data_IF_850532495677
#
_entry.id   IF_850532495677
#
_cell.length_a   1.000
_cell.length_b   1.000
_cell.length_c   1.000
_cell.angle_alpha   90.00
_cell.angle_beta   90.00
_cell.angle_gamma   90.00
#
_symmetry.space_group_name_H-M   'P 1'
#
loop_
_entity.id
_entity.type
_entity.pdbx_description
1 polymer ?
#
# COMPACT_ATOMS: atom_id res chain seq x y z
N UNK A 1 -39.22 -80.34 -15.06
CA UNK A 1 -37.99 -79.98 -15.57
C UNK A 1 -38.10 -77.79 -15.21
N UNK A 2 -38.02 -77.91 -13.84
CA UNK A 2 -38.70 -76.36 -13.44
C UNK A 2 -37.22 -75.23 -14.14
N UNK A 3 -37.58 -74.46 -14.34
CA UNK A 3 -36.89 -73.16 -14.89
C UNK A 3 -37.11 -72.22 -13.32
N UNK A 4 -36.00 -71.61 -13.36
CA UNK A 4 -34.78 -70.66 -12.15
C UNK A 4 -35.03 -69.04 -13.09
N UNK A 5 -35.73 -68.60 -12.66
CA UNK A 5 -35.91 -66.76 -13.09
C UNK A 5 -34.52 -66.65 -12.57
N UNK A 6 -33.95 -65.92 -12.81
CA UNK A 6 -32.65 -65.04 -11.52
C UNK A 6 -33.29 -63.22 -12.43
N UNK A 7 -33.91 -62.83 -11.22
CA UNK A 7 -34.17 -61.40 -11.01
C UNK A 7 -32.89 -60.74 -10.60
N UNK A 8 -32.08 -60.15 -11.72
CA UNK A 8 -31.01 -58.86 -10.81
C UNK A 8 -31.48 -58.03 -10.62
N UNK A 9 -31.34 -57.33 -9.07
CA UNK A 9 -32.03 -56.15 -8.56
C UNK A 9 -30.57 -55.10 -9.05
N UNK A 10 -30.18 -54.35 -9.88
CA UNK A 10 -30.12 -53.06 -9.74
C UNK A 10 -30.26 -51.51 -8.86
N UNK A 11 -29.45 -51.59 -8.11
CA UNK A 11 -29.34 -50.83 -7.36
C UNK A 11 -28.55 -49.49 -8.15
N UNK A 12 -29.14 -48.47 -8.24
CA UNK A 12 -28.88 -46.91 -8.95
C UNK A 12 -28.53 -46.40 -7.58
N UNK A 13 -26.86 -46.09 -7.78
CA UNK A 13 -26.47 -45.01 -7.33
C UNK A 13 -27.25 -43.96 -7.10
N UNK A 14 -28.07 -42.96 -6.40
CA UNK A 14 -28.08 -41.76 -7.16
C UNK A 14 -26.76 -40.54 -6.58
N UNK A 15 -26.36 -39.81 -7.46
CA UNK A 15 -25.25 -38.84 -7.35
C UNK A 15 -26.50 -37.72 -7.19
N UNK A 16 -26.52 -37.12 -6.49
CA UNK A 16 -27.03 -35.81 -6.18
C UNK A 16 -25.96 -34.72 -6.27
N UNK A 17 -26.01 -34.02 -7.86
CA UNK A 17 -25.56 -33.24 -8.20
C UNK A 17 -25.60 -32.01 -7.45
N UNK A 18 -25.09 -31.44 -6.71
CA UNK A 18 -25.47 -30.10 -5.89
C UNK A 18 -25.18 -29.21 -6.73
N UNK A 19 -25.87 -28.85 -6.84
CA UNK A 19 -26.23 -27.21 -7.99
C UNK A 19 -25.19 -25.84 -7.20
N UNK A 20 -24.48 -25.89 -8.03
CA UNK A 20 -23.29 -24.88 -7.71
C UNK A 20 -23.62 -23.69 -7.75
N UNK A 21 -23.89 -22.52 -6.28
CA UNK A 21 -24.76 -22.00 -6.93
C UNK A 21 -23.62 -20.52 -7.18
N UNK A 22 -24.12 -19.70 -8.60
CA UNK A 22 -23.47 -18.61 -8.77
C UNK A 22 -22.82 -18.13 -8.06
N UNK A 23 -21.20 -17.44 -8.34
CA UNK A 23 -20.51 -16.79 -7.62
C UNK A 23 -21.07 -15.16 -7.49
N UNK A 24 -20.98 -15.16 -6.34
CA UNK A 24 -21.11 -13.55 -6.26
C UNK A 24 -21.10 -12.75 -7.12
N UNK A 25 -21.31 -11.58 -7.67
CA UNK A 25 -20.21 -10.22 -8.03
C UNK A 25 -19.06 -9.59 -7.37
N UNK A 26 -18.35 -10.08 -7.77
CA UNK A 26 -17.02 -8.85 -7.45
C UNK A 26 -16.96 -7.81 -7.05
N UNK A 27 -17.42 -6.84 -6.21
CA UNK A 27 -17.45 -5.47 -6.10
C UNK A 27 -16.10 -5.01 -6.05
N UNK A 28 -15.81 -4.51 -7.04
CA UNK A 28 -14.95 -3.54 -7.00
C UNK A 28 -14.38 -2.18 -6.42
N UNK A 29 -13.63 -2.15 -5.53
CA UNK A 29 -13.90 -1.12 -4.58
C UNK A 29 -13.63 -0.07 -5.31
N UNK A 30 -14.89 0.91 -5.21
CA UNK A 30 -14.22 2.79 -5.64
C UNK A 30 -13.20 3.41 -4.92
N UNK A 31 -13.06 3.79 -6.51
CA UNK A 31 -11.46 4.75 -6.49
C UNK A 31 -12.31 6.38 -6.50
N UNK A 32 -11.59 6.86 -5.57
CA UNK A 32 -12.61 8.40 -5.17
C UNK A 32 -11.16 9.21 -5.77
N UNK A 33 -10.01 9.13 -5.83
CA UNK A 33 -8.75 9.75 -5.99
C UNK A 33 -8.40 9.65 -7.15
N UNK A 34 -7.58 10.47 -8.34
CA UNK A 34 -6.64 10.35 -8.64
C UNK A 34 -5.32 10.34 -7.97
N UNK A 35 -4.30 9.58 -9.32
CA UNK A 35 -2.95 9.37 -8.96
C UNK A 35 -2.84 10.93 -8.03
N UNK A 36 -2.13 11.56 -8.02
CA UNK A 36 -1.72 12.81 -7.58
C UNK A 36 -2.44 13.22 -6.42
N UNK A 37 -3.67 12.84 -6.11
CA UNK A 37 -4.91 13.20 -5.07
C UNK A 37 -3.99 11.95 -3.83
N UNK A 38 -4.21 10.56 -4.75
CA UNK A 38 -3.54 9.75 -3.47
C UNK A 38 -1.98 9.56 -2.98
N UNK A 39 -1.22 10.55 -3.27
CA UNK A 39 0.13 10.23 -3.07
C UNK A 39 0.16 11.87 -2.60
N UNK A 40 -0.53 12.73 -2.35
CA UNK A 40 -0.63 13.86 -1.67
C UNK A 40 -1.45 13.75 -0.28
N UNK A 41 -2.23 12.87 -0.22
CA UNK A 41 -3.40 12.30 1.13
C UNK A 41 -2.76 11.58 1.59
N UNK A 42 -1.87 10.71 1.12
CA UNK A 42 -1.18 9.42 2.13
C UNK A 42 0.21 9.57 2.06
N UNK A 43 0.53 8.84 0.75
CA UNK A 43 2.25 8.97 0.77
C UNK A 43 2.96 10.16 1.83
N UNK A 44 2.45 11.48 1.01
CA UNK A 44 3.46 12.44 1.24
C UNK A 44 3.43 13.10 2.69
N UNK A 45 2.48 12.89 3.40
CA UNK A 45 2.37 13.08 4.96
C UNK A 45 3.47 12.69 5.33
N UNK A 46 3.19 10.88 5.29
CA UNK A 46 4.09 9.73 5.98
C UNK A 46 5.74 10.25 5.57
N UNK A 47 6.09 10.67 4.07
CA UNK A 47 7.29 11.03 3.76
C UNK A 47 7.78 11.97 4.53
N UNK A 48 7.26 12.58 4.61
CA UNK A 48 8.15 14.18 5.61
C UNK A 48 8.43 13.62 7.04
N UNK A 49 7.18 12.42 7.93
CA UNK A 49 7.66 11.92 9.40
C UNK A 49 8.88 11.59 8.88
N UNK A 50 8.93 10.48 7.82
CA UNK A 50 10.44 9.79 7.41
C UNK A 50 12.13 10.90 6.54
N UNK A 51 11.53 11.87 6.54
CA UNK A 51 12.41 12.46 5.76
C UNK A 51 13.03 13.79 7.15
N UNK A 52 11.95 13.80 7.95
CA UNK A 52 12.37 14.84 9.26
C UNK A 52 13.05 13.75 10.08
N UNK A 53 12.86 12.57 10.41
CA UNK A 53 13.53 11.27 11.43
C UNK A 53 15.03 11.18 10.39
N UNK A 54 15.36 11.84 9.12
CA UNK A 54 16.53 11.38 8.59
C UNK A 54 18.16 12.41 9.10
N UNK A 55 16.79 13.79 9.79
CA UNK A 55 17.75 15.21 9.98
C UNK A 55 17.63 15.47 11.43
N UNK A 56 16.39 14.95 12.32
CA UNK A 56 16.31 15.41 13.52
C UNK A 56 15.99 14.02 14.38
N UNK A 57 16.31 14.27 15.47
CA UNK A 57 16.49 12.96 16.23
C UNK A 57 14.95 12.69 16.64
N UNK A 58 13.93 11.79 16.67
CA UNK A 58 12.50 11.65 17.13
C UNK A 58 12.10 11.61 18.30
N UNK A 59 13.32 11.19 19.16
CA UNK A 59 13.25 11.19 20.82
C UNK A 59 13.29 12.83 21.43
N UNK A 60 13.88 13.76 20.42
CA UNK A 60 13.88 15.04 20.72
C UNK A 60 12.29 16.30 21.04
N UNK A 61 11.46 15.63 20.19
CA UNK A 61 10.47 16.24 20.25
C UNK A 61 9.48 15.83 21.43
N UNK A 62 9.09 17.31 21.82
CA UNK A 62 8.20 17.11 22.89
C UNK A 62 6.64 16.68 22.53
N UNK A 63 5.84 16.10 23.39
CA UNK A 63 4.35 16.09 23.23
C UNK A 63 3.77 17.57 23.35
N UNK A 64 3.19 17.53 22.18
CA UNK A 64 1.76 18.95 22.21
C UNK A 64 0.96 18.49 24.14
N UNK A 65 0.55 19.59 24.12
CA UNK A 65 -0.57 20.26 25.48
C UNK A 65 -1.98 19.20 24.86
N UNK A 66 -1.88 19.16 23.67
CA UNK A 66 -3.38 18.33 23.34
C UNK A 66 -2.70 17.58 22.36
N UNK A 67 -2.50 16.62 22.65
CA UNK A 67 -1.94 15.15 21.86
C UNK A 67 -2.93 14.74 20.81
N UNK A 68 -3.68 14.46 21.26
CA UNK A 68 -4.72 13.98 20.27
C UNK A 68 -5.47 14.81 19.28
N UNK A 69 -4.78 16.21 18.91
CA UNK A 69 -5.19 17.05 18.04
C UNK A 69 -4.01 17.45 17.15
N UNK A 70 -2.61 16.86 17.79
CA UNK A 70 -1.30 17.31 17.34
C UNK A 70 -1.62 17.11 15.63
N UNK A 71 -1.25 18.75 14.97
CA UNK A 71 -1.34 18.23 13.46
C UNK A 71 -0.13 18.36 13.28
N UNK A 72 1.01 18.26 14.07
CA UNK A 72 2.64 17.58 13.78
C UNK A 72 2.35 15.50 14.58
N UNK A 73 2.85 14.96 13.88
CA UNK A 73 3.09 13.37 13.91
C UNK A 73 4.05 13.63 15.35
N UNK A 74 4.99 14.33 15.31
CA UNK A 74 6.02 13.79 16.15
C UNK A 74 5.71 14.30 17.40
N UNK A 75 4.58 15.32 17.76
CA UNK A 75 4.20 15.67 19.23
C UNK A 75 2.73 15.23 19.66
N UNK A 76 1.92 14.19 18.47
CA UNK A 76 0.92 13.68 18.57
C UNK A 76 1.26 12.25 19.52
N UNK A 77 -0.08 12.11 19.85
CA UNK A 77 -0.26 10.69 20.97
C UNK A 77 0.81 9.13 20.61
N UNK A 78 0.87 9.47 19.29
CA UNK A 78 1.62 8.21 18.65
C UNK A 78 2.98 9.48 18.01
N UNK A 79 3.39 9.97 18.75
CA UNK A 79 4.67 11.35 18.70
C UNK A 79 6.40 10.15 18.52
N UNK A 80 7.10 10.63 18.23
CA UNK A 80 8.65 10.55 18.65
C UNK A 80 9.00 9.16 17.53
N UNK A 81 9.45 8.00 18.26
CA UNK A 81 9.92 7.45 17.41
C UNK A 81 8.60 6.19 16.55
N UNK A 82 7.78 6.51 17.47
CA UNK A 82 6.07 5.26 16.81
C UNK A 82 5.92 6.64 15.84
N UNK A 83 6.02 7.62 15.49
CA UNK A 83 5.45 8.33 14.61
C UNK A 83 6.38 7.79 13.18
N UNK A 84 7.68 7.41 13.21
CA UNK A 84 8.26 6.93 12.00
C UNK A 84 8.19 5.63 11.78
N UNK A 85 7.75 4.54 13.04
CA UNK A 85 7.06 3.12 13.15
C UNK A 85 5.98 3.45 11.53
N UNK A 86 4.97 4.05 12.23
CA UNK A 86 3.44 4.51 11.93
C UNK A 86 3.56 4.50 10.20
N UNK A 87 4.30 5.99 9.99
CA UNK A 87 4.66 6.41 8.98
C UNK A 87 5.02 5.61 7.69
N UNK A 88 6.04 4.45 8.27
CA UNK A 88 6.96 3.24 7.82
C UNK A 88 5.74 2.27 7.13
N UNK A 89 4.91 1.95 8.60
CA UNK A 89 4.17 0.59 7.66
C UNK A 89 2.59 1.44 6.98
N UNK A 90 2.29 2.59 7.54
CA UNK A 90 1.04 3.26 6.56
C UNK A 90 1.57 3.24 5.07
N UNK A 91 2.79 4.06 4.73
CA UNK A 91 3.52 3.49 3.47
C UNK A 91 3.25 2.44 3.19
N UNK A 92 3.89 1.62 3.77
CA UNK A 92 3.99 -0.04 2.98
C UNK A 92 2.55 -0.39 2.75
N UNK A 93 1.90 -0.80 3.28
CA UNK A 93 0.61 -0.25 2.89
C UNK A 93 -0.18 -0.07 1.95
N UNK A 94 -0.21 1.45 1.85
CA UNK A 94 -0.64 2.65 1.24
C UNK A 94 -0.31 2.44 -0.87
N UNK A 95 1.11 1.50 -0.86
CA UNK A 95 1.62 1.21 -1.38
C UNK A 95 0.87 0.31 -2.61
N UNK A 96 -0.10 -0.52 -1.78
CA UNK A 96 -1.19 -1.30 -2.99
C UNK A 96 -2.13 -0.84 -3.42
N UNK A 97 -2.41 0.83 -2.77
CA UNK A 97 -3.27 1.47 -4.19
C UNK A 97 -2.77 1.82 -4.66
N UNK A 98 -1.84 1.91 -5.15
CA UNK A 98 -0.77 2.84 -6.22
C UNK A 98 -0.95 1.82 -7.63
N UNK A 99 -1.14 0.36 -7.37
CA UNK A 99 -1.69 -0.89 -7.76
C UNK A 99 -2.82 -0.32 -8.24
N UNK A 100 -3.84 -0.22 -7.59
CA UNK A 100 -5.38 -0.01 -8.00
C UNK A 100 -5.16 1.14 -9.34
N UNK A 101 -6.57 0.56 -10.08
CA UNK A 101 -6.25 1.58 -11.40
C UNK A 101 -7.34 3.13 -11.48
N UNK A 102 -6.66 3.87 -11.95
CA UNK A 102 -7.15 5.36 -11.41
C UNK A 102 -6.72 6.29 -12.23
N UNK A 103 -7.31 7.48 -12.52
CA UNK A 103 -6.59 8.54 -13.51
C UNK A 103 -5.34 9.12 -12.93
N UNK A 104 -4.46 9.25 -13.82
CA UNK A 104 -3.24 10.41 -13.50
C UNK A 104 -3.89 11.72 -13.47
N UNK A 105 -3.10 12.94 -12.38
CA UNK A 105 -3.92 14.75 -12.88
C UNK A 105 -4.38 14.71 -14.16
N UNK A 106 -3.28 14.11 -15.37
CA UNK A 106 -3.70 14.74 -16.24
C UNK A 106 -4.86 14.10 -17.84
N UNK A 107 -5.33 13.52 -16.60
CA UNK A 107 -6.42 12.78 -17.07
C UNK A 107 -6.40 11.48 -17.94
N UNK A 108 -4.85 11.17 -18.43
CA UNK A 108 -4.78 9.31 -18.86
C UNK A 108 -4.26 8.75 -17.59
N UNK A 109 -4.95 7.26 -18.14
CA UNK A 109 -4.85 6.25 -16.89
C UNK A 109 -3.52 6.04 -16.46
N UNK A 110 -3.30 6.04 -15.03
CA UNK A 110 -2.28 5.42 -14.40
C UNK A 110 -1.27 3.85 -15.14
N UNK A 111 -0.18 4.27 -15.25
CA UNK A 111 0.56 3.06 -15.53
C UNK A 111 0.48 1.69 -14.89
N UNK A 112 -0.45 1.28 -14.31
CA UNK A 112 -0.34 0.37 -13.10
C UNK A 112 -0.47 -0.98 -13.93
N UNK A 113 -0.18 -1.00 -15.17
CA UNK A 113 0.07 -2.41 -15.63
C UNK A 113 1.51 -2.40 -16.53
N UNK A 114 2.16 -1.55 -16.33
CA UNK A 114 3.86 -1.34 -16.74
C UNK A 114 4.73 -1.92 -15.70
N UNK A 115 5.71 -3.06 -15.66
CA UNK A 115 6.46 -4.09 -15.02
C UNK A 115 6.99 -3.17 -14.45
N UNK A 116 7.61 -1.97 -15.28
CA UNK A 116 8.67 -1.28 -14.30
C UNK A 116 7.86 -0.43 -12.85
N UNK A 117 6.43 0.09 -12.92
CA UNK A 117 5.73 0.45 -12.41
C UNK A 117 5.50 -0.35 -11.15
N UNK A 118 5.71 -1.53 -11.40
CA UNK A 118 5.00 -2.99 -10.39
C UNK A 118 6.27 -3.15 -9.49
N UNK A 119 7.24 -3.41 -10.19
CA UNK A 119 8.26 -3.25 -9.31
C UNK A 119 8.78 -2.17 -8.78
N UNK A 120 8.66 -0.85 -9.04
CA UNK A 120 9.15 0.27 -8.27
C UNK A 120 8.18 0.34 -7.14
N UNK A 121 7.14 -0.28 -7.05
CA UNK A 121 5.72 -0.37 -6.03
C UNK A 121 6.43 -1.19 -4.97
N UNK A 122 6.99 -2.72 -5.07
CA UNK A 122 7.47 -3.30 -4.74
C UNK A 122 8.83 -2.79 -3.89
N UNK A 123 9.77 -2.54 -4.55
CA UNK A 123 10.47 -1.25 -3.99
C UNK A 123 10.32 -0.53 -3.30
N UNK A 124 9.31 0.23 -3.25
CA UNK A 124 9.05 1.38 -2.45
C UNK A 124 8.45 0.29 -0.76
N UNK A 125 7.17 -0.29 -0.92
CA UNK A 125 7.38 -1.18 -0.34
C UNK A 125 7.96 -1.84 0.47
N UNK A 126 9.37 -2.10 0.26
CA UNK A 126 10.37 -3.25 0.57
C UNK A 126 11.26 -1.95 1.85
N UNK A 127 11.60 -0.70 0.99
CA UNK A 127 12.30 0.44 1.45
C UNK A 127 11.23 0.81 2.83
N UNK A 128 9.81 1.40 2.67
CA UNK A 128 8.96 1.70 4.22
C UNK A 128 8.74 0.21 4.82
N UNK A 129 9.11 -0.62 4.41
CA UNK A 129 9.48 -2.02 6.05
C UNK A 129 10.56 -1.59 6.57
N UNK A 130 11.57 -0.95 5.65
CA UNK A 130 13.06 -0.90 6.26
C UNK A 130 13.03 0.11 6.92
N UNK A 131 12.11 1.61 6.85
CA UNK A 131 12.01 2.65 7.80
C UNK A 131 11.46 2.11 8.74
N UNK A 132 9.86 0.91 8.64
CA UNK A 132 9.47 0.58 9.36
C UNK A 132 10.81 0.24 11.01
N UNK A 133 11.32 -0.57 10.79
CA UNK A 133 11.93 -1.60 11.34
C UNK A 133 13.09 -0.85 11.83
N UNK A 134 13.79 0.53 11.22
CA UNK A 134 14.59 1.98 11.54
C UNK A 134 13.54 2.41 12.92
N UNK A 135 12.68 2.69 12.78
CA UNK A 135 11.67 3.69 13.52
C UNK A 135 11.43 2.60 15.21
N UNK A 136 11.64 0.87 14.65
CA UNK A 136 11.64 0.11 15.91
C UNK A 136 12.97 0.30 16.86
N UNK A 137 14.15 0.36 16.02
CA UNK A 137 15.57 0.29 16.21
C UNK A 137 15.44 1.08 16.93
N UNK A 138 14.96 2.77 16.80
CA UNK A 138 15.38 3.94 17.43
C UNK A 138 16.77 4.53 17.36
N UNK A 139 17.48 4.47 16.47
CA UNK A 139 18.35 4.35 15.61
C UNK A 139 18.53 5.16 14.41
N UNK A 140 19.03 6.41 15.09
CA UNK A 140 19.31 7.24 13.77
C UNK A 140 20.28 6.99 12.88
N UNK A 141 21.37 6.39 12.76
CA UNK A 141 22.02 5.41 11.46
C UNK A 141 21.54 4.99 10.85
N UNK A 142 20.53 3.97 11.24
CA UNK A 142 19.47 3.05 10.89
C UNK A 142 18.39 3.63 9.94
N UNK A 143 17.84 5.20 10.49
CA UNK A 143 16.54 5.64 9.94
C UNK A 143 17.29 6.64 9.04
N UNK A 144 18.52 6.95 8.88
CA UNK A 144 19.50 7.96 7.79
C UNK A 144 19.38 6.57 6.71
N UNK A 145 20.12 5.40 6.32
CA UNK A 145 20.24 4.25 5.09
C UNK A 145 18.52 4.08 4.86
N UNK A 146 17.74 3.77 5.92
CA UNK A 146 16.10 3.93 5.38
C UNK A 146 15.31 4.82 4.84
N UNK A 147 15.97 5.82 5.02
CA UNK A 147 15.58 7.45 4.73
C UNK A 147 15.97 7.00 3.06
N UNK A 148 17.06 7.27 3.01
CA UNK A 148 18.20 7.22 1.59
C UNK A 148 17.40 6.08 0.68
N UNK A 149 17.38 4.82 1.01
CA UNK A 149 16.70 3.82 -0.10
C UNK A 149 15.70 4.49 -0.24
N UNK A 150 14.77 5.00 0.63
CA UNK A 150 13.07 5.03 0.45
C UNK A 150 13.17 6.61 -0.59
N UNK A 151 13.93 7.43 -0.68
CA UNK A 151 13.92 8.45 -1.65
C UNK A 151 14.87 7.70 -2.90
N UNK A 152 15.46 7.01 -3.25
CA UNK A 152 15.53 6.15 -4.03
C UNK A 152 14.57 5.38 -4.67
N UNK A 153 13.82 4.99 -4.19
CA UNK A 153 12.56 4.05 -4.49
C UNK A 153 11.29 5.15 -5.02
N UNK A 154 11.62 6.18 -4.02
CA UNK A 154 10.46 7.49 -5.22
C UNK A 154 10.93 8.25 -5.88
N UNK A 155 12.59 8.16 -6.59
CA UNK A 155 12.59 8.67 -7.43
C UNK A 155 12.20 7.92 -8.56
N UNK A 156 12.46 6.68 -8.64
CA UNK A 156 12.25 5.63 -9.91
C UNK A 156 10.76 6.05 -10.54
N UNK A 157 9.76 6.02 -10.03
CA UNK A 157 8.44 6.55 -10.31
C UNK A 157 8.88 7.93 -10.77
N UNK A 158 9.14 8.65 -9.61
CA UNK A 158 9.02 10.39 -9.57
C UNK A 158 9.65 10.80 -11.14
N UNK A 159 10.77 10.45 -11.27
CA UNK A 159 11.70 11.04 -12.39
C UNK A 159 10.78 10.61 -13.79
N UNK A 160 10.00 10.10 -13.88
CA UNK A 160 9.52 9.31 -15.32
C UNK A 160 7.75 9.90 -15.32
N UNK A 161 7.39 10.00 -14.10
CA UNK A 161 5.63 10.56 -14.15
C UNK A 161 5.51 11.84 -13.29
N UNK A 162 6.12 11.95 -12.73
CA UNK A 162 6.15 13.30 -11.82
C UNK A 162 7.00 14.52 -12.24
N UNK A 163 8.11 14.46 -12.30
CA UNK A 163 9.20 15.77 -12.58
C UNK A 163 8.82 15.50 -14.63
N UNK A 164 7.91 15.72 -14.50
CA UNK A 164 7.68 16.21 -16.17
C UNK A 164 7.20 17.95 -16.79
N UNK A 165 7.93 18.32 -17.80
CA UNK A 165 7.24 19.62 -18.11
C UNK A 165 5.94 19.88 -17.89
N UNK A 166 5.82 20.99 -17.62
CA UNK A 166 4.09 21.32 -16.99
C UNK A 166 3.52 21.11 -15.95
N UNK A 167 4.74 20.33 -15.41
CA UNK A 167 4.11 20.22 -13.52
C UNK A 167 2.69 19.95 -13.18
N UNK A 168 2.49 19.79 -12.23
CA UNK A 168 1.34 19.57 -11.86
C UNK A 168 -0.07 19.03 -12.65
N UNK A 169 -0.09 19.55 -13.41
CA UNK A 169 -1.67 19.40 -14.76
C UNK A 169 -0.96 17.89 -15.72
N UNK A 170 0.17 18.04 -15.61
CA UNK A 170 0.98 16.87 -16.36
C UNK A 170 1.29 15.40 -15.65
N UNK A 171 1.40 15.62 -14.52
CA UNK A 171 1.98 14.45 -13.59
C UNK A 171 0.97 13.02 -13.45
N UNK A 172 1.62 11.86 -13.50
CA UNK A 172 0.78 11.08 -12.39
C UNK A 172 2.13 11.09 -10.78
#
# INVERSE_FOLDING_TARGET
>A
MIRVVSVVLALVWGEAVYAQAPAAPVVQPRVYANMLQLMRGTLYPQSNVIFTAQVEDPAAFKPAAHQSTSSDPFTSAYGGWEAVENSGMAMAETANLLLVPRQCSNGKPAPVQNADWKMWIDELREAAVGVYKAGQAKNDDVVLEAADKLATACLHCHAKYRNVPGGNVNRC
#
